data_IF_032218164051
#
_entry.id   IF_032218164051
#
_cell.length_a   1.000
_cell.length_b   1.000
_cell.length_c   1.000
_cell.angle_alpha   90.00
_cell.angle_beta   90.00
_cell.angle_gamma   90.00
#
_symmetry.space_group_name_H-M   'P 1'
#
loop_
_entity.id
_entity.type
_entity.pdbx_description
1 polymer ?
#
# COMPACT_ATOMS: atom_id res chain seq x y z
N UNK A 1 -51.41 35.58 -11.58
CA UNK A 1 -52.26 34.70 -10.81
C UNK A 1 -51.38 33.66 -10.40
N UNK A 2 -50.15 33.74 -9.38
CA UNK A 2 -49.34 33.23 -8.46
C UNK A 2 -50.48 31.91 -7.83
N UNK A 3 -49.56 30.59 -8.19
CA UNK A 3 -50.27 29.43 -7.57
C UNK A 3 -50.34 29.35 -5.94
N UNK A 4 -51.69 29.04 -5.53
CA UNK A 4 -52.05 29.52 -4.03
C UNK A 4 -51.15 28.48 -3.41
N UNK A 5 -50.31 27.28 -3.61
CA UNK A 5 -48.97 26.46 -3.13
C UNK A 5 -47.92 27.46 -3.11
N UNK A 6 -47.54 28.36 -4.02
CA UNK A 6 -46.09 29.06 -3.73
C UNK A 6 -46.16 30.41 -2.98
N UNK A 7 -47.24 31.00 -2.22
CA UNK A 7 -47.52 31.39 -1.22
C UNK A 7 -47.80 30.94 -0.16
N UNK A 8 -47.95 30.20 -0.16
CA UNK A 8 -48.22 28.94 1.34
C UNK A 8 -46.69 28.60 1.64
N UNK A 9 -45.81 28.33 0.16
CA UNK A 9 -44.41 27.64 0.80
C UNK A 9 -43.62 28.83 1.35
N UNK A 10 -43.44 30.43 0.78
CA UNK A 10 -42.90 31.34 1.30
C UNK A 10 -43.00 31.58 2.45
N UNK A 11 -44.59 31.72 2.97
CA UNK A 11 -45.12 31.99 4.30
C UNK A 11 -44.33 30.82 5.10
N UNK A 12 -44.13 29.46 4.82
CA UNK A 12 -43.64 28.53 6.14
C UNK A 12 -42.34 28.81 5.46
N UNK A 13 -41.51 29.94 5.27
CA UNK A 13 -39.82 29.92 5.04
C UNK A 13 -39.21 28.96 3.71
N UNK A 14 -39.74 28.73 3.74
CA UNK A 14 -39.27 27.11 2.71
C UNK A 14 -38.65 27.59 1.48
N UNK A 15 -37.82 28.59 1.44
CA UNK A 15 -36.98 29.00 0.08
C UNK A 15 -36.42 27.75 -0.65
N UNK A 16 -37.09 27.20 -1.80
CA UNK A 16 -36.79 26.60 -2.92
C UNK A 16 -35.50 27.03 -3.26
N UNK A 17 -34.25 26.45 -2.82
CA UNK A 17 -32.98 26.94 -3.63
C UNK A 17 -32.49 26.19 -4.63
N UNK A 18 -32.67 27.62 -5.93
CA UNK A 18 -32.02 27.39 -6.97
C UNK A 18 -30.15 27.00 -6.62
N UNK A 19 -30.33 25.66 -6.45
CA UNK A 19 -29.13 25.00 -5.65
C UNK A 19 -27.28 24.75 -6.80
N UNK A 20 -27.37 25.94 -7.21
CA UNK A 20 -26.27 25.85 -8.05
C UNK A 20 -25.03 26.59 -7.10
N UNK A 21 -24.39 25.86 -6.57
CA UNK A 21 -23.21 26.23 -5.54
C UNK A 21 -21.98 26.03 -6.68
N UNK A 22 -21.18 27.38 -6.70
CA UNK A 22 -20.56 27.26 -7.91
C UNK A 22 -19.29 26.22 -7.62
N UNK A 23 -18.78 25.92 -8.97
CA UNK A 23 -17.75 24.59 -9.18
C UNK A 23 -17.00 25.06 -8.82
N UNK A 24 -16.53 23.96 -7.67
CA UNK A 24 -15.34 23.72 -7.27
C UNK A 24 -13.80 23.89 -8.13
N UNK A 25 -13.01 24.60 -7.36
CA UNK A 25 -11.45 24.75 -8.45
C UNK A 25 -10.74 22.99 -8.39
N UNK A 26 -10.12 22.98 -9.44
CA UNK A 26 -9.09 21.57 -9.73
C UNK A 26 -8.27 21.87 -8.10
N UNK A 27 -7.65 20.70 -8.28
CA UNK A 27 -7.33 20.36 -6.88
C UNK A 27 -8.19 19.77 -5.90
N UNK A 28 -9.04 19.56 -6.11
CA UNK A 28 -10.70 19.12 -5.05
C UNK A 28 -10.97 17.48 -5.84
N UNK A 29 -11.60 16.61 -5.04
CA UNK A 29 -12.19 15.75 -5.20
C UNK A 29 -13.62 15.57 -6.18
N UNK A 30 -14.24 16.71 -5.98
CA UNK A 30 -15.30 17.47 -6.68
C UNK A 30 -14.86 18.23 -8.25
N UNK A 31 -13.80 18.44 -8.61
CA UNK A 31 -12.97 18.72 -9.77
C UNK A 31 -12.30 17.39 -10.40
N UNK A 32 -12.03 16.73 -9.56
CA UNK A 32 -11.81 14.94 -10.44
C UNK A 32 -12.71 14.30 -11.07
N UNK A 33 -13.63 14.52 -10.09
CA UNK A 33 -15.22 13.86 -10.67
C UNK A 33 -15.79 14.39 -11.77
N UNK A 34 -15.80 15.33 -11.71
CA UNK A 34 -16.04 16.48 -13.41
C UNK A 34 -15.40 15.97 -14.33
N UNK A 35 -14.15 16.33 -14.19
CA UNK A 35 -13.24 15.62 -15.55
C UNK A 35 -13.41 14.02 -15.77
N UNK A 36 -13.73 13.37 -14.65
CA UNK A 36 -14.26 11.86 -15.29
C UNK A 36 -15.46 12.01 -15.93
N UNK A 37 -16.50 12.96 -15.54
CA UNK A 37 -17.70 13.02 -15.86
C UNK A 37 -17.75 13.73 -17.23
N UNK A 38 -17.00 14.64 -17.58
CA UNK A 38 -16.68 14.60 -18.95
C UNK A 38 -15.93 14.61 -19.82
N UNK A 39 -15.26 13.18 -19.45
CA UNK A 39 -14.50 12.37 -20.42
C UNK A 39 -12.65 13.06 -20.25
N UNK A 40 -12.82 13.94 -19.52
CA UNK A 40 -11.02 14.64 -19.44
C UNK A 40 -10.01 14.31 -18.69
N UNK A 41 -8.83 14.20 -19.26
CA UNK A 41 -7.93 13.58 -18.49
C UNK A 41 -8.15 14.55 -17.01
N UNK A 42 -8.30 13.98 -16.04
CA UNK A 42 -7.84 14.62 -14.85
C UNK A 42 -6.54 15.51 -14.72
N UNK A 43 -6.69 16.73 -14.44
CA UNK A 43 -5.42 17.48 -14.08
C UNK A 43 -4.43 17.09 -13.03
N UNK A 44 -3.41 17.02 -12.83
CA UNK A 44 -2.16 16.36 -12.22
C UNK A 44 -2.98 16.93 -10.46
N UNK A 45 -3.50 18.32 -10.15
CA UNK A 45 -3.81 18.19 -8.70
C UNK A 45 -5.14 17.97 -8.34
N UNK A 46 -5.86 17.76 -8.93
CA UNK A 46 -7.16 16.85 -9.40
C UNK A 46 -6.96 15.31 -8.68
N UNK A 47 -5.71 14.77 -9.44
CA UNK A 47 -5.45 13.40 -9.10
C UNK A 47 -4.87 13.10 -7.80
N UNK A 48 -4.01 14.46 -7.20
CA UNK A 48 -3.13 14.17 -6.06
C UNK A 48 -4.25 14.01 -5.11
N UNK A 49 -5.05 15.25 -5.11
CA UNK A 49 -6.40 15.27 -4.15
C UNK A 49 -7.45 14.24 -3.93
N UNK A 50 -7.26 13.71 -4.93
CA UNK A 50 -8.07 12.17 -4.93
C UNK A 50 -7.76 11.45 -4.36
N UNK A 51 -6.11 10.61 -5.00
CA UNK A 51 -5.26 10.15 -4.39
C UNK A 51 -5.12 10.22 -2.48
N UNK A 52 -4.73 11.60 -1.98
CA UNK A 52 -4.82 11.75 -0.72
C UNK A 52 -6.25 11.84 -0.10
N UNK A 53 -7.41 11.68 -0.38
CA UNK A 53 -8.65 11.42 -0.36
C UNK A 53 -8.93 9.89 0.20
N UNK A 54 -8.55 9.34 -0.79
CA UNK A 54 -8.59 7.48 -0.75
C UNK A 54 -7.37 7.35 0.18
N UNK A 55 -6.20 7.92 0.14
CA UNK A 55 -5.55 7.30 1.67
C UNK A 55 -6.19 7.51 2.69
N UNK A 56 -6.44 8.81 2.56
CA UNK A 56 -7.48 8.92 4.34
C UNK A 56 -8.54 8.33 4.34
N UNK A 57 -9.57 8.02 3.69
CA UNK A 57 -10.47 6.83 3.69
C UNK A 57 -9.98 5.42 3.87
N UNK A 58 -8.79 5.12 3.56
CA UNK A 58 -8.62 3.92 3.49
C UNK A 58 -7.96 3.78 5.25
N UNK A 59 -7.52 4.94 5.48
CA UNK A 59 -6.97 4.98 7.10
C UNK A 59 -7.65 4.93 8.29
N UNK A 60 -8.68 6.00 7.49
CA UNK A 60 -10.34 5.63 8.33
C UNK A 60 -10.68 4.73 8.63
N UNK A 61 -11.16 3.66 7.63
CA UNK A 61 -11.55 2.02 7.82
C UNK A 61 -10.94 1.67 8.45
N UNK A 62 -9.63 1.46 8.11
CA UNK A 62 -8.95 0.52 9.18
C UNK A 62 -8.51 0.79 10.69
N UNK A 63 -8.87 2.01 11.14
CA UNK A 63 -8.82 2.54 12.35
C UNK A 63 -10.63 1.64 12.89
N UNK A 64 -11.30 1.73 12.12
CA UNK A 64 -12.81 1.57 12.48
C UNK A 64 -12.34 0.09 12.50
N UNK A 65 -11.98 -0.75 11.69
CA UNK A 65 -11.65 -1.99 11.54
C UNK A 65 -10.81 -2.92 12.74
N UNK A 66 -9.85 -1.49 13.54
CA UNK A 66 -9.27 -2.06 14.50
C UNK A 66 -7.81 -2.25 14.37
N UNK A 67 -7.17 -2.58 12.88
CA UNK A 67 -6.50 -2.87 12.29
C UNK A 67 -4.83 -1.38 12.40
N UNK A 68 -3.86 -2.71 12.64
CA UNK A 68 -2.97 -1.56 13.69
C UNK A 68 -1.76 -0.37 12.57
N UNK A 69 -1.76 0.54 12.38
CA UNK A 69 -0.89 1.11 11.56
C UNK A 69 0.24 0.96 10.55
N UNK A 70 0.75 0.04 11.38
CA UNK A 70 2.16 -0.79 10.55
C UNK A 70 1.49 -1.88 9.63
N UNK A 71 0.46 -1.63 8.97
CA UNK A 71 -0.05 -2.59 8.41
C UNK A 71 -0.45 -2.08 6.83
N UNK A 72 0.69 -1.00 6.08
CA UNK A 72 0.41 -0.84 5.13
C UNK A 72 1.23 -1.93 4.16
N UNK A 73 1.26 -2.85 4.13
CA UNK A 73 1.84 -3.82 3.89
C UNK A 73 1.99 -5.00 4.89
N UNK A 74 0.97 -5.98 4.95
CA UNK A 74 1.18 -7.55 5.70
C UNK A 74 2.80 -7.98 5.34
N UNK A 75 3.05 -8.06 7.11
CA UNK A 75 4.24 -9.23 7.41
C UNK A 75 4.35 -10.16 5.97
N UNK A 76 5.46 -9.99 5.54
CA UNK A 76 5.42 -11.57 4.64
C UNK A 76 5.95 -11.16 2.81
N UNK A 77 5.19 -9.60 2.86
CA UNK A 77 5.06 -9.20 1.64
C UNK A 77 6.31 -8.85 1.24
N UNK A 78 6.54 -8.52 -0.26
CA UNK A 78 7.76 -7.85 -0.83
C UNK A 78 7.85 -6.63 -0.20
N UNK A 79 6.48 -5.86 -0.39
CA UNK A 79 6.89 -4.36 0.10
C UNK A 79 6.95 -4.19 1.57
N UNK A 80 6.63 -5.39 2.14
CA UNK A 80 6.86 -5.56 3.98
C UNK A 80 8.39 -5.43 4.07
N UNK A 81 9.09 -6.81 3.36
CA UNK A 81 10.33 -6.74 3.46
C UNK A 81 11.46 -5.53 2.84
N UNK A 82 10.83 -4.52 1.81
CA UNK A 82 11.66 -3.62 1.76
C UNK A 82 11.63 -2.60 2.63
N UNK A 83 10.59 -2.35 3.69
CA UNK A 83 10.17 -1.13 4.30
C UNK A 83 11.48 -1.99 4.95
N UNK A 84 11.32 -3.31 5.86
CA UNK A 84 12.01 -3.66 7.03
C UNK A 84 13.55 -3.36 6.35
N UNK A 85 14.09 -3.59 5.72
CA UNK A 85 15.27 -3.17 5.28
C UNK A 85 15.85 -1.73 5.11
N UNK A 86 14.87 -0.58 4.90
CA UNK A 86 15.20 0.62 5.14
C UNK A 86 15.20 1.02 6.69
N UNK A 87 14.25 0.46 7.56
CA UNK A 87 14.02 1.09 8.84
C UNK A 87 15.06 0.24 9.45
N UNK A 88 15.85 -0.74 9.74
CA UNK A 88 16.39 -2.05 10.00
C UNK A 88 15.66 -2.33 10.87
N UNK A 89 14.87 -1.89 10.98
CA UNK A 89 13.45 -3.32 11.87
C UNK A 89 13.45 -4.63 11.88
N UNK A 90 13.47 -4.67 13.05
CA UNK A 90 13.66 -6.47 13.33
C UNK A 90 11.98 -6.98 13.68
N UNK A 91 11.47 -7.31 12.65
CA UNK A 91 9.80 -7.40 13.18
C UNK A 91 10.03 -9.05 13.49
N UNK A 92 9.57 -9.60 14.47
CA UNK A 92 9.75 -11.07 15.00
C UNK A 92 8.73 -12.23 13.83
N UNK A 93 7.85 -11.36 13.63
CA UNK A 93 6.37 -12.15 13.04
C UNK A 93 7.67 -12.52 11.38
N UNK A 94 7.96 -11.41 10.91
CA UNK A 94 8.88 -11.53 9.75
C UNK A 94 9.99 -12.26 10.28
N UNK A 95 10.66 -12.54 11.53
CA UNK A 95 11.56 -13.37 11.69
C UNK A 95 11.15 -14.49 11.48
N UNK A 96 10.06 -15.09 12.13
CA UNK A 96 9.72 -16.62 12.05
C UNK A 96 9.27 -16.79 10.58
N UNK A 97 9.26 -15.93 9.33
CA UNK A 97 9.35 -16.35 8.03
C UNK A 97 10.80 -16.63 7.67
N UNK A 98 11.85 -16.57 8.50
CA UNK A 98 13.26 -17.12 7.64
C UNK A 98 13.43 -18.55 7.97
N UNK A 99 14.04 -18.68 6.98
CA UNK A 99 14.33 -20.20 7.30
C UNK A 99 15.31 -20.58 7.94
N UNK A 100 14.62 -21.76 8.68
CA UNK A 100 15.81 -21.92 9.65
C UNK A 100 17.00 -22.36 9.57
N UNK A 101 18.14 -22.20 10.23
CA UNK A 101 19.70 -22.56 10.15
C UNK A 101 19.80 -23.65 9.46
N UNK A 102 20.78 -23.88 8.70
CA UNK A 102 21.16 -25.70 7.66
C UNK A 102 19.97 -25.02 6.66
N UNK A 103 20.13 -23.69 6.13
CA UNK A 103 20.07 -24.01 4.60
C UNK A 103 21.49 -22.91 4.18
N UNK A 104 21.00 -23.02 2.62
CA UNK A 104 22.44 -22.00 1.89
C UNK A 104 21.74 -20.50 2.28
N UNK A 105 19.93 -20.72 2.37
CA UNK A 105 19.55 -19.10 2.29
C UNK A 105 19.79 -18.36 4.18
N UNK A 106 19.98 -19.61 4.82
CA UNK A 106 20.64 -18.60 6.31
C UNK A 106 22.11 -18.31 6.16
N UNK A 107 22.64 -19.02 5.32
CA UNK A 107 23.98 -19.07 4.98
C UNK A 107 24.49 -17.30 4.82
N UNK A 108 23.92 -17.22 3.99
CA UNK A 108 23.26 -15.34 3.05
C UNK A 108 23.08 -14.76 4.20
N UNK A 109 22.34 -14.84 5.12
CA UNK A 109 21.86 -14.47 6.92
C UNK A 109 23.12 -13.59 7.36
N UNK A 110 23.30 -14.46 7.85
CA UNK A 110 24.45 -14.58 9.02
C UNK A 110 25.74 -13.33 8.07
N UNK A 111 26.18 -13.93 6.70
CA UNK A 111 27.43 -12.82 6.05
C UNK A 111 26.63 -11.71 6.15
N UNK A 112 25.13 -11.03 5.82
CA UNK A 112 24.73 -9.79 5.62
C UNK A 112 24.64 -9.18 6.78
N UNK A 113 24.43 -9.93 8.30
CA UNK A 113 24.52 -9.19 9.23
C UNK A 113 26.02 -9.14 10.09
N UNK A 114 26.65 -10.16 9.19
CA UNK A 114 28.50 -9.37 9.77
C UNK A 114 28.22 -10.95 10.80
N UNK A 115 27.39 -11.57 11.17
CA UNK A 115 27.16 -12.77 12.61
C UNK A 115 28.32 -13.96 11.51
N UNK A 116 29.27 -14.72 12.17
CA UNK A 116 30.01 -15.91 11.89
C UNK A 116 28.45 -17.29 11.75
N UNK A 117 28.92 -17.40 10.13
CA UNK A 117 27.43 -18.36 10.36
C UNK A 117 27.88 -19.96 10.81
N UNK A 118 27.07 -20.24 11.33
CA UNK A 118 26.78 -21.43 12.11
C UNK A 118 26.95 -22.74 11.23
N UNK A 119 27.94 -23.33 12.27
CA UNK A 119 28.12 -24.99 11.17
C UNK A 119 27.15 -25.59 10.30
N UNK A 120 25.75 -25.83 10.76
CA UNK A 120 24.96 -26.48 9.97
C UNK A 120 24.56 -25.81 8.44
N UNK A 121 24.54 -24.25 8.21
CA UNK A 121 24.25 -23.36 7.28
C UNK A 121 26.04 -23.32 6.82
N UNK A 122 27.00 -23.45 7.33
CA UNK A 122 28.06 -23.81 6.20
C UNK A 122 28.31 -25.20 5.33
N UNK A 123 27.49 -26.37 6.60
CA UNK A 123 27.61 -27.36 5.30
C UNK A 123 26.55 -27.85 4.64
N UNK A 124 25.38 -26.90 4.98
CA UNK A 124 24.09 -26.92 3.80
C UNK A 124 24.84 -25.78 2.73
N UNK A 125 25.25 -24.87 2.49
CA UNK A 125 26.10 -23.93 1.62
C UNK A 125 26.98 -24.73 0.73
N UNK A 126 27.89 -25.60 1.29
CA UNK A 126 29.21 -25.86 0.66
C UNK A 126 28.48 -27.37 0.06
N UNK A 127 27.29 -28.16 0.72
CA UNK A 127 26.91 -29.06 -0.02
C UNK A 127 25.98 -28.69 -1.55
N UNK A 128 25.20 -27.35 -1.36
CA UNK A 128 24.61 -26.83 -2.30
C UNK A 128 25.45 -26.61 -3.55
N UNK A 129 26.64 -25.62 -3.35
CA UNK A 129 28.05 -25.14 -4.21
C UNK A 129 28.30 -26.48 -5.00
N UNK A 130 28.41 -27.83 -4.57
CA UNK A 130 28.97 -28.95 -4.57
C UNK A 130 28.26 -29.64 -5.80
N UNK A 131 26.70 -29.18 -5.87
CA UNK A 131 25.31 -29.64 -6.75
C UNK A 131 25.55 -28.57 -7.89
N UNK A 132 25.96 -27.39 -7.11
CA UNK A 132 25.87 -26.66 -8.81
C UNK A 132 27.40 -26.23 -9.81
N UNK A 133 28.26 -27.22 -8.97
CA UNK A 133 29.40 -27.34 -9.42
C UNK A 133 29.08 -29.03 -10.49
N UNK A 134 28.51 -29.86 -10.15
CA UNK A 134 28.14 -31.08 -10.68
C UNK A 134 27.01 -30.85 -11.71
N UNK A 135 26.16 -29.56 -11.90
CA UNK A 135 24.92 -29.32 -12.62
C UNK A 135 25.61 -28.51 -13.79
N UNK A 136 26.80 -28.06 -13.48
CA UNK A 136 27.55 -26.84 -14.56
C UNK A 136 28.07 -27.55 -14.95
N UNK A 137 29.19 -28.65 -14.69
CA UNK A 137 29.94 -29.75 -15.49
C UNK A 137 29.09 -30.84 -16.21
N UNK A 138 27.77 -31.73 -15.93
CA UNK A 138 26.56 -31.55 -16.55
C UNK A 138 26.08 -30.85 -17.85
N UNK A 139 26.10 -30.11 -17.59
CA UNK A 139 25.21 -28.92 -18.55
C UNK A 139 25.97 -28.47 -19.83
N UNK A 140 28.05 -28.55 -19.47
CA UNK A 140 28.39 -28.40 -20.44
C UNK A 140 28.89 -29.27 -21.55
N UNK A 141 28.52 -30.73 -21.05
CA UNK A 141 28.75 -32.18 -21.61
C UNK A 141 27.89 -32.20 -22.63
#
# INVERSE_FOLDING_TARGET
MADPLDELMERLGMVVGTGARPLAPCGTTAAYSRHRRRGEEPCQPCRDAYNASQRARYRRARRRAGLPACVLAPCGTPSARRRHRRRAESCPDCALSLKPCGTPAAYKRHRRRGEEPCQPCRDAYNAWQRRLKQRRKEGTR
#
